data_IF_612435631915
#
_entry.id   IF_612435631915
#
_cell.length_a   1.000
_cell.length_b   1.000
_cell.length_c   1.000
_cell.angle_alpha   90.00
_cell.angle_beta   90.00
_cell.angle_gamma   90.00
#
_symmetry.space_group_name_H-M   'P 1'
#
loop_
_entity.id
_entity.type
_entity.pdbx_description
1 polymer ?
#
# COMPACT_ATOMS: atom_id res chain seq x y z
N UNK A 1 13.06 5.14 -19.03
CA UNK A 1 11.44 4.80 -18.46
C UNK A 1 10.84 5.65 -20.15
N UNK A 2 9.85 5.06 -20.45
CA UNK A 2 9.12 5.64 -21.76
C UNK A 2 8.01 6.45 -21.64
N UNK A 3 7.98 6.88 -22.32
CA UNK A 3 6.22 8.31 -22.27
C UNK A 3 5.10 7.83 -23.13
N UNK A 4 4.27 7.85 -22.39
CA UNK A 4 3.22 7.52 -23.34
C UNK A 4 2.05 8.86 -23.42
N UNK A 5 0.95 9.13 -23.89
CA UNK A 5 -0.17 9.78 -24.05
C UNK A 5 -1.44 9.00 -23.95
N UNK A 6 -1.86 9.04 -22.72
CA UNK A 6 -3.21 9.19 -22.82
C UNK A 6 -4.33 10.83 -22.94
N UNK A 7 -5.37 10.22 -23.45
CA UNK A 7 -6.08 11.35 -24.28
C UNK A 7 -7.25 11.57 -23.14
N UNK A 8 -7.38 12.67 -22.79
CA UNK A 8 -8.41 13.24 -21.59
C UNK A 8 -8.86 14.70 -21.78
N UNK A 9 -10.70 14.68 -21.20
CA UNK A 9 -10.88 15.85 -21.53
C UNK A 9 -9.94 17.04 -20.74
N UNK A 10 -10.38 18.44 -21.70
CA UNK A 10 -9.42 19.65 -20.77
C UNK A 10 -10.02 20.14 -19.60
N UNK A 11 -10.96 19.40 -19.50
CA UNK A 11 -11.57 19.68 -17.71
C UNK A 11 -10.77 18.49 -16.72
N UNK A 12 -10.91 17.69 -17.15
CA UNK A 12 -10.63 16.60 -16.76
C UNK A 12 -8.44 17.29 -16.64
N UNK A 13 -7.84 17.36 -17.00
CA UNK A 13 -6.57 17.87 -17.27
C UNK A 13 -6.86 19.36 -16.09
N UNK A 14 -7.59 20.38 -16.22
CA UNK A 14 -7.55 21.43 -15.38
C UNK A 14 -7.73 21.16 -14.53
N UNK A 15 -8.59 20.05 -13.29
CA UNK A 15 -8.54 19.40 -12.43
C UNK A 15 -7.39 18.93 -11.89
N UNK A 16 -7.04 18.16 -12.56
CA UNK A 16 -5.81 17.64 -12.36
C UNK A 16 -4.54 18.50 -12.02
N UNK A 17 -4.22 19.62 -13.10
CA UNK A 17 -3.57 20.71 -12.44
C UNK A 17 -3.74 21.50 -11.28
N UNK A 18 -5.35 21.62 -10.89
CA UNK A 18 -5.72 21.83 -9.33
C UNK A 18 -4.63 21.01 -8.64
N UNK A 19 -5.21 19.80 -8.52
CA UNK A 19 -4.51 18.53 -7.41
C UNK A 19 -3.02 18.87 -7.67
N UNK A 20 -2.52 19.47 -8.73
CA UNK A 20 -0.98 19.48 -9.06
C UNK A 20 -0.20 20.12 -7.94
N UNK A 21 -1.20 21.41 -7.78
CA UNK A 21 -0.56 22.81 -7.22
C UNK A 21 -0.72 22.30 -5.86
N UNK A 22 -2.12 22.00 -4.99
CA UNK A 22 -2.23 21.23 -3.72
C UNK A 22 -1.37 20.16 -3.23
N UNK A 23 -1.06 19.37 -4.27
CA UNK A 23 0.66 18.36 -4.11
C UNK A 23 1.54 18.93 -3.93
N UNK A 24 1.67 20.71 -4.01
CA UNK A 24 3.33 20.89 -4.05
C UNK A 24 3.69 21.23 -4.92
N UNK A 25 2.75 21.63 -6.00
CA UNK A 25 2.99 22.10 -7.26
C UNK A 25 3.93 21.34 -8.28
N UNK A 26 3.69 19.61 -8.27
CA UNK A 26 4.20 18.63 -8.81
C UNK A 26 3.87 19.01 -10.28
N UNK A 27 4.65 18.21 -11.40
CA UNK A 27 4.17 17.91 -12.32
C UNK A 27 2.41 16.98 -12.77
N UNK A 28 2.12 17.19 -13.86
CA UNK A 28 0.70 16.16 -14.27
C UNK A 28 1.12 14.14 -13.84
N UNK A 29 2.33 14.70 -14.65
CA UNK A 29 2.84 12.36 -14.21
C UNK A 29 3.35 12.44 -13.01
N UNK A 30 3.70 12.76 -12.13
CA UNK A 30 3.65 12.72 -10.39
C UNK A 30 2.68 12.96 -9.94
N UNK A 31 1.38 13.57 -10.22
CA UNK A 31 0.30 13.88 -10.17
C UNK A 31 -0.69 12.53 -9.79
N UNK A 32 -0.57 12.24 -11.08
CA UNK A 32 -0.97 11.03 -11.50
C UNK A 32 -0.18 9.17 -10.82
N UNK A 33 0.98 9.79 -10.72
CA UNK A 33 1.85 8.24 -10.11
C UNK A 33 1.14 8.50 -8.69
N UNK A 34 1.13 9.42 -8.16
CA UNK A 34 0.31 9.50 -6.43
C UNK A 34 -1.03 9.11 -5.88
N UNK A 35 -1.61 9.54 -7.30
CA UNK A 35 -2.85 9.25 -7.42
C UNK A 35 -3.43 7.83 -7.45
N UNK A 36 -2.50 7.10 -8.37
CA UNK A 36 -2.55 6.08 -8.60
C UNK A 36 -2.18 4.87 -7.53
N UNK A 37 -1.20 5.66 -6.49
CA UNK A 37 -0.51 4.86 -5.56
C UNK A 37 -2.00 4.72 -3.92
N UNK A 38 -2.13 6.05 -4.22
CA UNK A 38 -3.62 6.50 -3.07
C UNK A 38 -4.71 5.53 -3.69
N UNK A 39 -5.04 5.53 -4.76
CA UNK A 39 -6.07 4.42 -5.44
C UNK A 39 -5.59 2.86 -4.80
N UNK A 40 -4.52 2.43 -5.13
CA UNK A 40 -4.03 1.12 -4.89
C UNK A 40 -3.87 0.55 -3.80
N UNK A 41 -3.62 2.06 -2.66
CA UNK A 41 -3.95 1.54 -1.31
C UNK A 41 -5.00 1.56 -0.91
N UNK A 42 -6.05 2.56 -0.96
CA UNK A 42 -7.43 2.50 -0.38
C UNK A 42 -8.16 1.00 -0.73
N UNK A 43 -7.47 0.52 -2.25
CA UNK A 43 -8.16 -0.68 -2.45
C UNK A 43 -7.43 -2.33 -2.02
N UNK A 44 -6.20 -1.83 -0.98
CA UNK A 44 -6.17 -3.19 -0.58
C UNK A 44 -6.94 -3.04 0.55
N UNK A 45 -7.03 -1.53 1.70
CA UNK A 45 -7.54 -1.38 2.70
C UNK A 45 -8.72 -1.94 2.45
N UNK A 46 -9.62 -1.92 1.29
CA UNK A 46 -11.07 -2.32 1.08
C UNK A 46 -11.11 -3.75 0.88
N UNK A 47 -9.86 -4.32 0.80
CA UNK A 47 -9.82 -6.09 0.17
C UNK A 47 -10.27 -6.65 2.07
N UNK A 48 -9.00 -5.74 2.44
CA UNK A 48 -8.75 -5.87 4.27
C UNK A 48 -10.30 -5.75 4.91
N UNK A 49 -10.66 -4.88 4.45
CA UNK A 49 -12.14 -4.81 5.42
C UNK A 49 -13.16 -5.79 4.63
N UNK A 50 -13.39 -6.13 3.53
CA UNK A 50 -13.80 -7.29 3.00
C UNK A 50 -13.36 -8.81 3.56
N UNK A 51 -12.48 -9.04 3.93
CA UNK A 51 -11.61 -10.54 4.58
C UNK A 51 -12.31 -10.05 5.99
N UNK A 52 -12.55 -9.03 6.57
CA UNK A 52 -12.49 -8.73 7.97
C UNK A 52 -13.95 -8.85 8.36
N UNK A 53 -14.75 -9.00 7.11
CA UNK A 53 -16.16 -9.19 6.88
C UNK A 53 -16.48 -10.45 7.43
N UNK A 54 -15.54 -11.27 6.89
CA UNK A 54 -16.02 -12.97 7.12
C UNK A 54 -15.27 -13.06 7.87
N UNK A 55 -16.18 -13.90 9.27
CA UNK A 55 -15.08 -14.14 10.75
C UNK A 55 -14.47 -15.61 10.56
N UNK A 56 -14.83 -16.19 9.43
CA UNK A 56 -14.19 -17.09 9.59
C UNK A 56 -13.26 -17.52 8.43
N UNK A 57 -13.13 -16.56 7.68
CA UNK A 57 -11.48 -16.64 7.00
C UNK A 57 -10.62 -15.35 7.20
N UNK A 58 -10.89 -14.61 8.50
CA UNK A 58 -10.52 -13.41 9.40
C UNK A 58 -9.80 -14.44 10.57
N UNK A 59 -10.42 -15.19 11.20
CA UNK A 59 -9.85 -16.28 12.24
C UNK A 59 -8.58 -17.15 11.39
N UNK A 60 -8.94 -17.45 10.33
CA UNK A 60 -7.62 -18.67 9.35
C UNK A 60 -6.70 -17.66 9.33
N UNK A 61 -6.88 -16.31 8.97
CA UNK A 61 -5.98 -15.47 8.99
C UNK A 61 -4.97 -15.28 9.69
N UNK A 62 -5.50 -14.89 11.16
CA UNK A 62 -4.84 -14.51 12.16
C UNK A 62 -3.98 -15.68 12.74
N UNK A 63 -4.80 -17.03 12.72
CA UNK A 63 -4.01 -18.44 12.98
C UNK A 63 -2.65 -18.08 12.57
N UNK A 64 -2.63 -17.90 11.18
CA UNK A 64 -2.05 -18.45 9.80
C UNK A 64 -0.35 -16.66 10.30
N UNK A 65 -1.33 -15.73 10.84
CA UNK A 65 0.06 -14.62 11.23
C UNK A 65 0.36 -14.80 12.53
N UNK A 66 0.08 -15.59 13.41
CA UNK A 66 0.55 -15.85 14.63
C UNK A 66 1.43 -17.06 14.78
N UNK A 67 1.47 -17.66 14.04
CA UNK A 67 2.55 -18.77 13.45
C UNK A 67 3.84 -17.74 12.71
N UNK A 68 2.91 -16.77 12.13
CA UNK A 68 4.46 -16.30 11.29
C UNK A 68 5.20 -15.40 12.33
N UNK A 69 4.49 -14.97 13.06
CA UNK A 69 4.60 -14.21 14.28
C UNK A 69 6.10 -14.70 15.35
N UNK A 70 5.39 -16.13 15.65
CA UNK A 70 6.33 -16.51 16.62
C UNK A 70 7.33 -17.32 15.74
N UNK A 71 7.23 -17.19 14.43
CA UNK A 71 8.62 -18.03 13.79
C UNK A 71 9.81 -16.61 13.66
N UNK A 72 9.32 -15.34 13.93
CA UNK A 72 10.07 -14.53 13.66
C UNK A 72 10.59 -13.68 15.61
N UNK A 73 10.11 -14.15 16.48
CA UNK A 73 10.27 -14.21 17.60
C UNK A 73 11.60 -15.24 18.05
N UNK A 74 11.71 -16.12 17.13
CA UNK A 74 12.39 -17.84 17.19
C UNK A 74 14.18 -17.16 16.64
N UNK A 75 13.43 -16.24 15.58
CA UNK A 75 15.12 -15.73 15.08
C UNK A 75 15.82 -15.28 15.71
N UNK A 76 15.00 -14.20 16.29
CA UNK A 76 15.90 -13.14 17.45
C UNK A 76 16.21 -13.48 19.01
N UNK A 77 15.41 -15.02 19.03
CA UNK A 77 16.12 -15.40 20.23
C UNK A 77 17.25 -16.32 20.00
N UNK A 78 17.49 -16.60 18.46
CA UNK A 78 18.69 -17.42 18.26
C UNK A 78 19.73 -16.74 18.09
N UNK A 79 19.54 -15.38 17.68
CA UNK A 79 20.98 -15.07 17.61
C UNK A 79 21.65 -14.44 18.73
N UNK A 80 20.40 -13.29 19.41
CA UNK A 80 20.99 -13.35 20.66
C UNK A 80 22.07 -13.56 21.71
N UNK A 81 21.73 -15.60 21.42
CA UNK A 81 22.66 -16.30 22.28
C UNK A 81 24.03 -16.52 21.88
N UNK A 82 24.42 -16.34 20.54
CA UNK A 82 25.84 -16.46 19.73
C UNK A 82 26.58 -15.17 20.80
N UNK A 83 26.51 -14.63 21.70
CA UNK A 83 27.10 -13.20 22.22
C UNK A 83 27.73 -13.22 23.71
N UNK A 84 28.06 -14.39 24.19
CA UNK A 84 28.58 -14.12 25.37
C UNK A 84 28.81 -15.43 25.89
N UNK A 85 31.00 -15.90 25.47
CA UNK A 85 31.69 -16.56 26.09
C UNK A 85 32.95 -16.46 25.74
#
# INVERSE_FOLDING_TARGET
MGTTTTKITTELRDRLASVSTDLGGVTLAETLQRLISEHEERAALAAYDRLRADEREWASYLEESQLIDNATGDWLRRDGAVGTA
#
